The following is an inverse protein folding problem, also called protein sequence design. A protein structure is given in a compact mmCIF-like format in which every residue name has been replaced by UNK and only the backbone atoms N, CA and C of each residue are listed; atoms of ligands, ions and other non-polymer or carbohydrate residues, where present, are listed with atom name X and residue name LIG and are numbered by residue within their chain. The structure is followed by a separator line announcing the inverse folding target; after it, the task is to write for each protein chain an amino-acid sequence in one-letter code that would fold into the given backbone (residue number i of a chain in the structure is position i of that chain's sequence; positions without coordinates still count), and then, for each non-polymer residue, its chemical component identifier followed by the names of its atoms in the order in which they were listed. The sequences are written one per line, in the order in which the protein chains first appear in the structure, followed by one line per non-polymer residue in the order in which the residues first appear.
data_IF_611154342115
#
_entry.id   IF_611154342115
#
_cell.length_a   1.000
_cell.length_b   1.000
_cell.length_c   1.000
_cell.angle_alpha   90.00
_cell.angle_beta   90.00
_cell.angle_gamma   90.00
#
_symmetry.space_group_name_H-M   'P 1'
#
loop_
_entity.id
_entity.type
_entity.pdbx_description
1 polymer ?
#
# COMPACT_ATOMS: atom_id res chain seq x y z
N UNK A 1 -55.71 7.62 -74.57
CA UNK A 1 -55.51 6.95 -74.12
C UNK A 1 -53.95 6.82 -73.46
N UNK A 2 -53.15 8.27 -73.79
CA UNK A 2 -51.71 8.59 -73.68
C UNK A 2 -51.67 9.29 -72.73
N UNK A 3 -52.80 10.14 -72.10
CA UNK A 3 -52.59 10.93 -70.61
C UNK A 3 -52.91 10.59 -69.87
N UNK A 4 -53.69 9.17 -69.20
CA UNK A 4 -53.50 8.43 -68.66
C UNK A 4 -51.79 7.91 -68.19
N UNK A 5 -51.41 7.45 -68.72
CA UNK A 5 -50.19 7.28 -68.67
C UNK A 5 -49.08 8.15 -67.64
N UNK A 6 -49.15 9.53 -68.74
CA UNK A 6 -48.19 10.42 -67.90
C UNK A 6 -48.90 10.71 -66.39
N UNK A 7 -50.30 11.00 -66.76
CA UNK A 7 -50.61 10.63 -64.93
C UNK A 7 -50.57 9.86 -63.78
N UNK A 8 -49.86 8.49 -64.08
CA UNK A 8 -49.51 7.41 -63.04
C UNK A 8 -47.85 7.06 -63.10
N UNK A 9 -47.25 8.05 -64.08
CA UNK A 9 -45.78 8.21 -64.11
C UNK A 9 -44.87 9.55 -62.83
N UNK A 10 -46.38 10.55 -62.86
CA UNK A 10 -46.34 11.60 -62.25
C UNK A 10 -46.99 11.15 -60.50
N UNK A 11 -48.12 10.50 -60.57
CA UNK A 11 -47.96 9.52 -58.99
C UNK A 11 -46.80 8.90 -58.63
N UNK A 12 -46.62 8.02 -59.64
CA UNK A 12 -45.77 7.60 -59.20
C UNK A 12 -44.32 7.98 -58.41
N UNK A 13 -44.20 8.72 -59.21
CA UNK A 13 -42.50 9.91 -58.99
C UNK A 13 -43.10 10.29 -57.65
N UNK A 14 -44.54 10.45 -57.32
CA UNK A 14 -44.64 11.67 -55.79
C UNK A 14 -44.79 10.59 -54.89
N UNK A 15 -44.85 9.47 -55.05
CA UNK A 15 -45.23 8.03 -54.11
C UNK A 15 -43.47 7.50 -53.88
N UNK A 16 -42.72 7.74 -54.74
CA UNK A 16 -41.18 7.73 -54.67
C UNK A 16 -40.10 8.63 -53.88
N UNK A 17 -40.99 10.11 -53.92
CA UNK A 17 -40.12 11.29 -52.61
C UNK A 17 -40.41 10.87 -51.98
N UNK A 18 -42.19 10.98 -51.46
CA UNK A 18 -42.64 10.80 -50.31
C UNK A 18 -42.14 9.25 -49.31
N UNK A 19 -41.96 8.44 -50.15
CA UNK A 19 -40.97 6.91 -49.36
C UNK A 19 -39.74 7.84 -49.07
N UNK A 20 -38.82 8.22 -49.74
CA UNK A 20 -37.63 8.82 -49.47
C UNK A 20 -37.53 9.52 -48.64
N UNK A 21 -38.46 10.84 -48.50
CA UNK A 21 -38.75 11.65 -47.27
C UNK A 21 -38.97 11.03 -46.06
N UNK A 22 -39.78 10.01 -46.25
CA UNK A 22 -40.48 9.05 -44.47
C UNK A 22 -39.10 8.30 -44.01
N UNK A 23 -38.33 7.69 -45.52
CA UNK A 23 -36.84 6.97 -44.90
C UNK A 23 -35.74 7.89 -44.11
N UNK A 24 -35.40 8.77 -44.84
CA UNK A 24 -34.73 9.97 -44.00
C UNK A 24 -35.10 10.34 -43.45
N UNK A 25 -36.47 10.73 -42.57
CA UNK A 25 -36.86 11.42 -41.40
C UNK A 25 -37.10 9.88 -40.79
N UNK A 26 -37.06 8.94 -40.95
CA UNK A 26 -37.32 7.42 -39.78
C UNK A 26 -35.26 7.23 -39.75
N UNK A 27 -34.05 7.17 -40.22
CA UNK A 27 -33.00 7.25 -40.16
C UNK A 27 -32.32 8.63 -39.31
N UNK A 28 -32.95 9.57 -39.71
CA UNK A 28 -33.13 10.74 -38.79
C UNK A 28 -33.36 10.33 -37.49
N UNK A 29 -33.83 10.08 -37.32
CA UNK A 29 -34.84 10.04 -35.74
C UNK A 29 -34.46 8.51 -35.10
N UNK A 30 -33.99 7.70 -35.88
CA UNK A 30 -33.51 6.41 -35.69
C UNK A 30 -31.77 7.03 -34.67
N UNK A 31 -31.04 7.64 -35.89
CA UNK A 31 -29.98 8.39 -35.42
C UNK A 31 -29.79 8.86 -34.63
N UNK A 32 -30.86 10.43 -34.19
CA UNK A 32 -30.53 10.66 -32.80
C UNK A 32 -31.12 10.01 -31.64
N UNK A 33 -32.01 8.70 -31.79
CA UNK A 33 -32.74 8.04 -30.64
C UNK A 33 -31.19 7.45 -30.03
N UNK A 34 -30.57 6.77 -31.24
CA UNK A 34 -29.63 5.89 -30.80
C UNK A 34 -28.14 6.77 -30.50
N UNK A 35 -27.71 8.25 -30.68
CA UNK A 35 -26.91 8.97 -30.45
C UNK A 35 -27.61 9.28 -28.63
N UNK A 36 -28.80 9.63 -28.44
CA UNK A 36 -29.34 10.06 -26.76
C UNK A 36 -29.18 8.94 -25.46
N UNK A 37 -29.11 7.87 -26.21
CA UNK A 37 -28.78 6.78 -25.55
C UNK A 37 -27.65 6.08 -25.54
N UNK A 38 -26.34 7.00 -26.51
CA UNK A 38 -25.03 6.97 -26.06
C UNK A 38 -24.94 7.49 -25.58
N UNK A 39 -25.18 8.88 -25.25
CA UNK A 39 -24.98 9.81 -24.32
C UNK A 39 -24.86 9.77 -22.85
N UNK A 40 -26.57 9.01 -22.38
CA UNK A 40 -27.26 8.67 -21.78
C UNK A 40 -25.95 7.58 -20.84
N UNK A 41 -25.94 6.47 -21.67
CA UNK A 41 -25.02 5.65 -21.61
C UNK A 41 -23.90 5.93 -21.30
N UNK A 42 -22.86 6.62 -21.53
CA UNK A 42 -21.73 7.65 -21.48
C UNK A 42 -21.85 8.16 -20.21
N UNK A 43 -22.56 9.12 -19.69
CA UNK A 43 -23.09 9.56 -19.00
C UNK A 43 -23.17 9.39 -17.46
N UNK A 44 -23.94 7.77 -17.57
CA UNK A 44 -23.97 6.72 -16.70
C UNK A 44 -22.45 6.11 -16.08
N UNK A 45 -21.92 5.47 -17.01
CA UNK A 45 -20.30 5.00 -17.45
C UNK A 45 -19.58 5.95 -16.59
N UNK A 46 -19.40 7.13 -16.52
CA UNK A 46 -18.44 8.35 -16.03
C UNK A 46 -19.03 8.71 -14.63
N UNK A 47 -20.73 8.76 -14.33
CA UNK A 47 -21.29 8.46 -12.88
C UNK A 47 -20.68 7.22 -11.86
N UNK A 48 -20.41 6.29 -12.81
CA UNK A 48 -20.16 4.98 -12.03
C UNK A 48 -18.55 4.67 -11.84
N UNK A 49 -17.96 4.76 -12.83
CA UNK A 49 -16.33 5.17 -12.75
C UNK A 49 -16.05 6.24 -11.94
N UNK A 50 -16.57 7.48 -11.20
CA UNK A 50 -16.47 8.20 -10.39
C UNK A 50 -16.55 7.98 -8.91
N UNK A 51 -17.70 7.29 -9.04
CA UNK A 51 -17.93 6.32 -7.81
C UNK A 51 -17.13 5.76 -7.58
N UNK A 52 -16.43 4.54 -8.43
CA UNK A 52 -15.94 3.45 -7.72
C UNK A 52 -14.34 3.99 -7.44
N UNK A 53 -13.94 5.00 -7.93
CA UNK A 53 -12.84 5.75 -7.40
C UNK A 53 -13.06 6.66 -6.44
N UNK A 54 -13.90 7.18 -6.11
CA UNK A 54 -14.35 7.91 -4.71
C UNK A 54 -14.11 6.83 -3.42
N UNK A 55 -14.97 5.57 -3.86
CA UNK A 55 -15.05 4.49 -2.90
C UNK A 55 -13.65 3.68 -2.65
N UNK A 56 -12.64 3.81 -3.68
CA UNK A 56 -11.41 3.03 -3.74
C UNK A 56 -10.39 4.15 -3.13
N UNK A 57 -10.38 5.36 -3.24
CA UNK A 57 -9.52 6.47 -2.70
C UNK A 57 -9.86 6.33 -0.70
N UNK A 58 -11.29 5.90 -0.73
CA UNK A 58 -11.47 5.94 0.57
C UNK A 58 -10.70 4.57 1.56
N UNK A 59 -11.13 3.41 0.73
CA UNK A 59 -10.80 2.69 1.71
C UNK A 59 -9.13 2.28 1.45
N UNK A 60 -8.42 2.85 0.54
CA UNK A 60 -6.75 3.19 -0.21
C UNK A 60 -6.38 4.19 1.22
N UNK A 61 -6.98 5.15 1.51
CA UNK A 61 -6.30 6.09 3.46
C UNK A 61 -6.64 5.02 4.22
N UNK A 62 -7.82 4.02 4.29
CA UNK A 62 -8.00 3.69 5.52
C UNK A 62 -6.62 2.14 5.45
N UNK A 63 -6.38 1.83 4.29
CA UNK A 63 -5.48 0.72 4.44
C UNK A 63 -4.17 1.47 4.30
N UNK A 64 -3.54 2.62 3.73
CA UNK A 64 -2.45 3.16 4.39
C UNK A 64 -2.02 3.33 5.86
N UNK A 65 -3.00 4.09 6.40
CA UNK A 65 -3.30 4.05 7.47
C UNK A 65 -2.59 3.12 8.64
N UNK A 66 -3.34 2.11 8.36
CA UNK A 66 -3.68 0.45 8.68
C UNK A 66 -2.48 0.04 8.76
N UNK A 67 -1.75 0.31 7.43
CA UNK A 67 -0.20 -0.47 7.27
C UNK A 67 0.76 0.52 7.91
N UNK A 68 0.47 1.82 8.54
CA UNK A 68 1.73 2.29 9.05
C UNK A 68 1.03 1.80 10.60
N UNK A 69 0.04 1.23 11.06
CA UNK A 69 -0.15 1.05 12.89
C UNK A 69 0.20 -0.18 12.96
N UNK A 70 1.33 -0.77 11.79
CA UNK A 70 1.99 -1.97 12.12
C UNK A 70 3.06 -2.07 12.95
N UNK A 71 3.71 -0.61 12.65
CA UNK A 71 4.69 -0.67 14.10
C UNK A 71 3.95 0.08 15.48
N UNK A 72 3.36 0.56 15.68
CA UNK A 72 3.00 0.65 16.90
C UNK A 72 2.21 -0.81 17.19
N UNK A 73 2.21 -1.54 16.78
CA UNK A 73 2.24 -3.09 16.89
C UNK A 73 2.70 -3.92 17.24
N UNK A 74 4.00 -3.65 16.50
CA UNK A 74 5.42 -3.92 17.18
C UNK A 74 6.00 -3.47 18.20
N UNK A 75 5.72 -1.96 18.58
CA UNK A 75 6.28 -1.26 19.54
C UNK A 75 5.27 -2.33 20.62
N UNK A 76 4.24 -1.99 20.40
CA UNK A 76 3.09 -2.80 21.61
C UNK A 76 3.69 -4.41 21.64
N UNK A 77 4.23 -4.80 21.18
CA UNK A 77 4.55 -6.59 20.71
C UNK A 77 5.69 -6.20 22.00
N UNK A 78 6.58 -5.24 21.95
CA UNK A 78 8.16 -5.04 22.23
C UNK A 78 8.04 -4.84 23.66
N UNK A 79 7.03 -3.85 24.31
CA UNK A 79 6.60 -3.64 25.68
C UNK A 79 6.31 -4.17 26.29
N UNK A 80 5.14 -5.24 25.69
CA UNK A 80 4.38 -7.02 26.27
C UNK A 80 5.42 -7.86 26.71
N UNK A 81 7.10 -7.57 26.02
CA UNK A 81 8.04 -8.48 26.69
C UNK A 81 8.67 -8.39 27.48
N UNK A 82 8.58 -6.77 27.60
CA UNK A 82 10.00 -5.81 28.36
C UNK A 82 9.19 -6.06 29.93
N UNK A 83 7.78 -5.65 29.99
CA UNK A 83 6.76 -6.09 31.14
C UNK A 83 5.87 -6.95 31.50
N UNK A 84 6.01 -7.52 32.92
CA UNK A 84 5.03 -8.37 33.36
C UNK A 84 3.47 -7.93 33.03
N UNK A 85 3.11 -8.23 31.92
CA UNK A 85 1.69 -7.96 31.70
C UNK A 85 0.72 -8.75 32.71
N UNK A 86 -0.44 -8.16 33.27
CA UNK A 86 -1.58 -8.92 34.07
C UNK A 86 -2.10 -9.69 32.83
N UNK A 87 -2.64 -10.74 32.76
CA UNK A 87 -3.48 -11.53 32.08
C UNK A 87 -4.59 -10.67 31.42
N UNK A 88 -5.16 -9.84 32.01
CA UNK A 88 -6.26 -8.94 31.30
C UNK A 88 -5.63 -7.89 30.40
N UNK A 89 -4.68 -7.49 30.75
CA UNK A 89 -3.41 -6.89 29.33
C UNK A 89 -3.21 -7.06 28.18
N UNK A 90 -2.84 -8.57 28.47
CA UNK A 90 -2.18 -9.46 27.72
C UNK A 90 -3.79 -9.59 26.75
N UNK A 91 -4.73 -9.77 27.36
CA UNK A 91 -5.85 -9.99 26.77
C UNK A 91 -6.30 -9.20 25.74
N UNK A 92 -5.97 -7.87 26.42
CA UNK A 92 -6.61 -6.63 25.72
C UNK A 92 -5.68 -6.52 24.16
N UNK A 93 -4.11 -6.86 24.44
CA UNK A 93 -3.57 -6.31 23.53
C UNK A 93 -3.46 -7.91 22.24
N UNK A 94 -3.82 -9.13 22.92
CA UNK A 94 -3.96 -9.82 21.67
C UNK A 94 -5.10 -9.22 20.88
N UNK A 95 -6.30 -8.81 21.60
CA UNK A 95 -7.41 -8.89 21.11
C UNK A 95 -7.28 -7.52 19.90
N UNK A 96 -7.06 -6.73 20.21
CA UNK A 96 -6.46 -5.63 19.09
C UNK A 96 -5.14 -5.62 17.81
N UNK A 97 -4.64 -6.78 18.48
CA UNK A 97 -3.74 -7.28 17.30
C UNK A 97 -4.85 -8.26 16.43
N UNK A 98 -5.36 -9.16 17.18
CA UNK A 98 -6.79 -10.05 16.19
C UNK A 98 -7.03 -9.07 15.08
N UNK A 99 -7.97 -8.07 15.68
CA UNK A 99 -9.05 -7.14 15.41
C UNK A 99 -8.16 -6.09 14.27
N UNK A 100 -6.88 -6.08 14.29
CA UNK A 100 -6.54 -4.84 13.54
C UNK A 100 -6.00 -5.41 12.85
N UNK A 101 -5.68 -7.27 12.34
CA UNK A 101 -4.93 -8.05 11.54
C UNK A 101 -6.67 -8.24 10.37
N UNK A 102 -7.82 -8.55 11.25
CA UNK A 102 -9.06 -8.48 10.30
C UNK A 102 -9.45 -7.10 10.11
N UNK A 103 -9.32 -6.17 10.32
CA UNK A 103 -9.44 -5.58 9.67
C UNK A 103 -8.71 -4.74 8.76
N UNK A 104 -7.24 -4.56 8.04
CA UNK A 104 -6.45 -4.62 7.57
C UNK A 104 -6.58 -5.50 6.48
N UNK A 105 -6.62 -6.84 6.75
CA UNK A 105 -6.89 -7.94 5.47
C UNK A 105 -8.58 -7.42 4.89
N UNK A 106 -9.65 -7.37 5.28
CA UNK A 106 -11.19 -6.82 4.98
C UNK A 106 -11.08 -5.65 4.10
N UNK A 107 -10.26 -4.44 4.46
CA UNK A 107 -10.10 -3.42 4.18
C UNK A 107 -8.90 -3.37 2.36
N UNK A 108 -7.98 -4.30 2.48
CA UNK A 108 -7.11 -5.16 1.31
C UNK A 108 -8.17 -5.70 0.68
N UNK A 109 -8.81 -6.27 0.42
CA UNK A 109 -9.81 -7.08 -0.25
C UNK A 109 -10.61 -6.40 -0.63
N UNK A 110 -11.43 -5.36 0.04
CA UNK A 110 -12.50 -4.41 -0.65
C UNK A 110 -11.51 -3.74 -1.12
N UNK A 111 -10.44 -3.13 -1.00
CA UNK A 111 -9.48 -2.49 -1.69
C UNK A 111 -9.48 -2.80 -3.32
N UNK A 112 -8.90 -4.36 -3.01
CA UNK A 112 -8.54 -4.77 -4.95
C UNK A 112 -10.01 -4.85 -5.08
N UNK A 113 -10.96 -5.58 -4.58
CA UNK A 113 -12.29 -6.03 -5.53
C UNK A 113 -12.38 -4.27 -6.21
N UNK A 114 -12.77 -2.93 -5.51
CA UNK A 114 -13.10 -1.64 -5.71
C UNK A 114 -11.59 -1.19 -7.15
N UNK A 115 -10.67 -1.79 -7.02
CA UNK A 115 -9.60 -1.13 -7.72
C UNK A 115 -9.65 -2.21 -9.00
N UNK A 116 -9.84 -3.60 -9.06
CA UNK A 116 -10.48 -4.12 -9.93
C UNK A 116 -11.16 -3.41 -11.03
N UNK A 117 -12.33 -3.55 -10.44
CA UNK A 117 -13.21 -2.97 -11.03
C UNK A 117 -13.16 -1.48 -11.67
N UNK A 118 -12.46 -0.50 -10.74
CA UNK A 118 -12.24 0.74 -11.66
C UNK A 118 -11.12 0.45 -12.59
N UNK A 119 -10.47 -0.15 -12.70
CA UNK A 119 -9.43 -0.93 -13.80
C UNK A 119 -10.10 -1.41 -14.49
N UNK A 120 -11.25 -1.75 -15.01
CA UNK A 120 -11.75 -2.33 -15.85
C UNK A 120 -12.49 -1.38 -16.39
N UNK A 121 -12.52 -0.08 -15.83
CA UNK A 121 -13.66 1.51 -16.75
C UNK A 121 -12.20 1.90 -17.74
N UNK A 122 -10.99 1.56 -17.33
CA UNK A 122 -10.22 2.78 -17.24
C UNK A 122 -9.77 1.86 -18.97
N UNK A 123 -9.07 2.97 -19.83
CA UNK A 123 -8.30 2.79 -21.12
C UNK A 123 -7.45 1.82 -20.54
N UNK A 124 -6.11 1.36 -21.26
CA UNK A 124 -5.14 0.82 -21.79
C UNK A 124 -3.97 2.05 -21.11
N UNK A 125 -3.74 3.16 -21.56
CA UNK A 125 -3.80 4.69 -21.54
C UNK A 125 -3.31 4.92 -19.87
N UNK A 126 -4.40 5.21 -19.73
CA UNK A 126 -4.88 5.47 -18.54
C UNK A 126 -3.82 4.92 -17.25
N UNK A 127 -4.04 3.50 -17.64
CA UNK A 127 -3.23 2.52 -16.16
C UNK A 127 -2.15 2.56 -16.37
N UNK A 128 -1.33 2.83 -17.75
CA UNK A 128 0.30 2.80 -18.03
C UNK A 128 0.00 4.16 -16.93
N UNK A 129 -0.32 5.15 -17.59
CA UNK A 129 -0.53 6.63 -16.95
C UNK A 129 0.24 6.16 -15.71
N UNK A 130 -0.89 6.01 -14.97
CA UNK A 130 -0.98 5.50 -13.54
C UNK A 130 0.24 4.48 -12.91
N UNK A 131 0.60 3.94 -13.60
CA UNK A 131 1.44 3.13 -13.40
C UNK A 131 3.09 3.51 -12.86
N UNK A 132 3.29 4.46 -14.09
CA UNK A 132 4.25 5.56 -14.31
C UNK A 132 4.51 6.37 -13.15
N UNK A 133 3.38 7.12 -13.06
CA UNK A 133 3.03 7.81 -12.32
C UNK A 133 3.20 7.53 -10.49
N UNK A 134 2.79 6.17 -10.41
CA UNK A 134 3.59 5.75 -8.80
C UNK A 134 4.51 5.39 -8.74
N UNK A 135 5.57 5.23 -10.28
CA UNK A 135 6.57 4.30 -10.43
C UNK A 135 7.85 5.81 -9.82
N UNK A 136 7.40 7.08 -10.50
CA UNK A 136 8.20 8.13 -10.81
C UNK A 136 7.65 8.54 -8.73
N UNK A 137 7.19 9.01 -8.31
CA UNK A 137 6.96 9.52 -7.11
C UNK A 137 7.48 8.28 -5.80
N UNK A 138 7.96 7.17 -6.11
CA UNK A 138 8.88 6.01 -5.34
C UNK A 138 10.14 6.41 -5.67
N UNK A 139 10.44 6.39 -6.97
CA UNK A 139 11.77 6.44 -7.40
C UNK A 139 12.30 7.70 -6.68
N UNK A 140 11.78 9.07 -6.81
CA UNK A 140 11.77 10.38 -6.00
C UNK A 140 11.93 9.98 -4.08
N UNK A 141 11.27 9.64 -3.50
CA UNK A 141 11.39 8.92 -1.99
C UNK A 141 11.97 8.05 -2.05
N UNK A 142 12.68 7.13 -2.71
CA UNK A 142 13.56 6.52 -2.54
C UNK A 142 15.30 6.93 -2.37
N UNK A 143 15.31 8.19 -3.27
CA UNK A 143 16.23 9.22 -3.80
C UNK A 143 16.76 9.76 -2.32
N UNK A 144 16.00 9.35 -1.45
CA UNK A 144 16.41 10.33 0.00
C UNK A 144 17.53 9.34 0.65
N UNK A 145 18.64 10.21 1.50
CA UNK A 145 19.50 9.18 1.99
C UNK A 145 18.73 8.89 3.42
N UNK A 146 19.64 7.63 4.14
CA UNK A 146 19.16 7.14 5.22
C UNK A 146 19.58 8.39 6.34
N UNK A 147 18.57 8.56 7.38
CA UNK A 147 19.14 8.94 7.96
C UNK A 147 20.11 8.58 9.32
N UNK A 148 20.70 9.61 9.99
CA UNK A 148 21.42 9.04 10.99
C UNK A 148 20.58 9.28 12.68
N UNK A 149 19.46 9.92 12.36
CA UNK A 149 19.11 10.21 13.97
C UNK A 149 17.79 9.58 14.17
N UNK A 150 17.38 8.97 15.37
CA UNK A 150 16.40 8.14 16.12
C UNK A 150 15.37 8.77 14.98
N UNK A 151 14.89 9.92 15.42
CA UNK A 151 12.92 10.15 15.26
C UNK A 151 13.13 10.47 13.50
N UNK A 152 13.65 11.00 12.79
CA UNK A 152 14.24 11.01 11.49
C UNK A 152 13.82 9.40 10.70
N UNK A 153 14.88 8.92 11.44
CA UNK A 153 14.65 6.76 10.91
C UNK A 153 13.21 6.72 11.45
N UNK A 154 12.58 6.91 12.19
CA UNK A 154 11.63 6.57 12.58
C UNK A 154 10.42 7.18 11.65
N UNK A 155 10.49 8.50 11.14
CA UNK A 155 9.86 8.79 10.08
C UNK A 155 10.29 8.23 9.04
N UNK A 156 11.00 7.89 8.20
CA UNK A 156 11.42 6.74 7.25
C UNK A 156 10.65 5.62 7.23
N UNK A 157 10.87 5.14 8.43
CA UNK A 157 10.39 3.88 8.64
C UNK A 157 8.79 3.64 8.18
N UNK A 158 8.00 5.08 8.95
CA UNK A 158 6.58 4.89 8.54
C UNK A 158 6.92 5.04 6.61
N UNK A 159 7.33 6.28 6.22
CA UNK A 159 7.56 6.25 4.76
C UNK A 159 7.61 5.06 3.75
N UNK A 160 8.33 4.37 4.25
CA UNK A 160 8.46 2.86 3.78
C UNK A 160 7.41 1.75 4.01
N UNK A 161 6.77 1.96 5.13
CA UNK A 161 5.31 1.26 5.14
C UNK A 161 4.52 1.47 3.87
N UNK A 162 4.15 2.94 4.01
CA UNK A 162 3.69 3.47 2.96
C UNK A 162 3.81 2.73 1.44
N UNK A 163 5.18 3.01 1.14
CA UNK A 163 5.78 2.63 0.12
C UNK A 163 5.46 0.58 -0.21
N UNK A 164 5.00 0.13 0.70
CA UNK A 164 5.52 -1.42 0.70
C UNK A 164 3.80 -1.20 0.10
N UNK A 165 2.60 -0.93 1.06
CA UNK A 165 1.44 -0.85 0.55
C UNK A 165 1.32 -0.49 -0.62
N UNK A 166 1.44 0.73 -1.05
CA UNK A 166 1.47 1.46 -2.53
C UNK A 166 1.92 0.52 -3.45
N UNK A 167 3.16 -0.31 -3.09
CA UNK A 167 3.61 -1.42 -4.11
C UNK A 167 2.26 -2.57 -4.11
N UNK A 168 1.60 -2.88 -3.70
CA UNK A 168 0.85 -4.06 -3.69
C UNK A 168 -0.62 -3.27 -4.21
N UNK A 169 -0.83 -1.82 -4.15
CA UNK A 169 -1.80 -1.48 -4.95
C UNK A 169 -1.22 -1.41 -6.41
N UNK A 170 -0.08 -1.23 -6.30
CA UNK A 170 0.50 -1.16 -8.24
C UNK A 170 0.39 -2.38 -8.56
N UNK A 171 0.77 -3.23 -8.19
CA UNK A 171 0.75 -4.77 -9.02
C UNK A 171 -0.57 -5.28 -9.82
N UNK A 172 -1.18 -4.63 -8.65
CA UNK A 172 -2.92 -4.68 -9.27
C UNK A 172 -2.86 -4.93 -10.78
N UNK A 173 -2.65 -2.82 -10.40
CA UNK A 173 -2.20 -2.13 -11.91
C UNK A 173 -1.32 -2.80 -13.11
N UNK A 174 -0.81 -3.18 -12.49
CA UNK A 174 0.36 -3.67 -13.69
C UNK A 174 0.15 -4.86 -14.01
N UNK A 175 -0.55 -6.12 -13.40
CA UNK A 175 -0.88 -6.93 -13.54
C UNK A 175 -1.98 -6.52 -15.06
N UNK A 176 -3.42 -5.86 -14.27
CA UNK A 176 -4.61 -5.77 -15.55
C UNK A 176 -3.62 -4.74 -16.74
N UNK A 177 -2.33 -4.12 -16.75
CA UNK A 177 -1.88 -3.70 -17.94
C UNK A 177 -0.78 -4.88 -19.01
N UNK A 178 -0.36 -5.72 -17.78
CA UNK A 178 0.32 -6.93 -18.59
C UNK A 178 -0.98 -7.89 -19.66
N UNK A 179 -2.01 -8.15 -18.59
CA UNK A 179 -3.57 -8.71 -19.22
C UNK A 179 -3.73 -8.11 -20.27
N UNK A 180 -3.96 -6.47 -20.53
CA UNK A 180 -4.40 -6.03 -21.47
C UNK A 180 -3.20 -5.88 -23.07
N UNK A 181 -2.13 -5.72 -22.35
CA UNK A 181 -1.00 -5.58 -23.48
C UNK A 181 -0.96 -7.04 -24.20
N UNK A 182 -0.70 -7.90 -23.47
CA UNK A 182 -1.08 -9.52 -24.24
C UNK A 182 -2.47 -9.93 -25.02
N UNK A 183 -3.38 -9.36 -24.85
CA UNK A 183 -5.02 -9.13 -25.61
C UNK A 183 -4.30 -8.00 -26.73
N UNK A 184 -3.91 -7.17 -26.39
CA UNK A 184 -3.82 -6.32 -27.69
C UNK A 184 -2.67 -6.78 -28.92
N UNK A 185 -1.74 -7.35 -27.96
CA UNK A 185 -0.48 -8.04 -28.76
C UNK A 185 -1.74 -9.85 -29.79
N UNK A 186 -2.68 -10.24 -28.94
CA UNK A 186 -3.17 -11.22 -29.45
C UNK A 186 -3.77 -10.40 -30.87
N UNK A 187 -4.44 -9.79 -30.49
CA UNK A 187 -5.38 -9.03 -31.46
C UNK A 187 -4.72 -8.51 -33.05
N UNK A 188 -3.29 -8.13 -32.67
CA UNK A 188 -3.22 -7.59 -33.70
C UNK A 188 -3.11 -5.76 -33.77
N UNK A 189 -3.62 -5.03 -32.59
CA UNK A 189 -3.58 -4.00 -32.73
C UNK A 189 -2.57 -2.97 -32.18
N UNK A 190 -1.32 -4.06 -32.58
CA UNK A 190 -0.39 -3.21 -32.52
C UNK A 190 0.91 -2.97 -33.60
N UNK A 191 1.13 -2.34 -33.72
CA UNK A 191 2.13 -2.02 -34.80
C UNK A 191 3.05 -2.10 -34.99
N UNK A 192 3.79 -1.68 -34.22
CA UNK A 192 5.12 -2.08 -33.52
C UNK A 192 5.77 -3.10 -32.62
N UNK A 193 4.90 -4.45 -32.55
CA UNK A 193 5.15 -5.20 -31.33
C UNK A 193 6.64 -5.05 -30.94
N UNK A 194 7.34 -5.33 -31.45
CA UNK A 194 8.88 -5.09 -30.94
C UNK A 194 8.93 -4.11 -29.89
N UNK A 195 8.59 -3.13 -30.51
CA UNK A 195 9.05 -1.40 -29.39
C UNK A 195 8.05 -1.32 -28.38
N UNK A 196 6.65 -2.05 -28.57
CA UNK A 196 5.67 -2.09 -27.30
C UNK A 196 6.01 -3.17 -26.58
N UNK A 197 6.61 -4.37 -26.92
CA UNK A 197 7.19 -5.51 -25.51
C UNK A 197 8.46 -4.93 -24.94
N UNK A 198 9.38 -4.26 -26.06
CA UNK A 198 10.43 -3.84 -25.01
C UNK A 198 9.99 -2.18 -24.15
N UNK A 199 8.92 -1.44 -24.51
CA UNK A 199 8.59 -0.78 -23.39
C UNK A 199 7.90 -1.32 -22.54
N UNK A 200 6.87 -2.32 -22.16
CA UNK A 200 6.59 -3.07 -21.15
C UNK A 200 7.92 -4.16 -20.49
N UNK A 201 8.51 -4.21 -21.02
CA UNK A 201 10.01 -5.13 -20.29
C UNK A 201 10.41 -4.04 -19.46
N UNK A 202 10.83 -2.60 -19.84
CA UNK A 202 11.54 -1.57 -19.06
C UNK A 202 10.71 -1.47 -18.06
N UNK A 203 8.96 -1.03 -18.24
CA UNK A 203 8.50 -0.90 -16.86
C UNK A 203 7.89 -1.51 -15.80
N UNK A 204 8.48 -3.28 -16.44
CA UNK A 204 8.15 -4.42 -15.53
C UNK A 204 9.73 -3.92 -14.76
N UNK A 205 11.15 -4.05 -15.25
CA UNK A 205 12.12 -3.61 -14.85
C UNK A 205 12.68 -2.74 -13.67
N UNK A 206 11.85 -1.36 -14.37
CA UNK A 206 11.67 -0.66 -13.22
C UNK A 206 11.05 -0.70 -12.02
N UNK A 207 9.73 -1.78 -12.19
CA UNK A 207 8.91 -1.61 -11.26
C UNK A 207 9.64 -2.46 -10.14
N UNK A 208 10.13 -3.60 -10.66
CA UNK A 208 11.02 -4.95 -10.38
C UNK A 208 11.95 -3.96 -9.11
N UNK A 209 12.78 -3.00 -9.64
CA UNK A 209 13.88 -2.32 -9.13
C UNK A 209 13.59 -1.53 -8.15
N UNK A 210 12.83 -0.55 -8.28
CA UNK A 210 11.48 0.06 -7.00
C UNK A 210 11.06 -0.67 -6.05
N UNK A 211 10.78 -2.22 -6.24
CA UNK A 211 10.43 -3.23 -5.42
C UNK A 211 11.12 -3.42 -4.29
N UNK A 212 12.21 -4.08 -5.42
CA UNK A 212 13.80 -4.69 -4.41
C UNK A 212 14.39 -3.26 -3.56
N UNK A 213 14.39 -1.97 -4.56
CA UNK A 213 14.60 -1.13 -3.39
C UNK A 213 13.94 -0.77 -2.11
N UNK A 214 12.71 -0.18 -2.44
CA UNK A 214 11.60 -0.27 -1.20
C UNK A 214 11.80 -1.45 0.21
N UNK A 215 11.92 -2.70 -0.31
CA UNK A 215 12.27 -3.78 0.42
C UNK A 215 13.77 -3.49 1.17
N UNK A 216 14.61 -3.27 0.59
CA UNK A 216 16.08 -3.23 1.09
C UNK A 216 16.23 -1.97 2.24
N UNK A 217 15.44 -1.06 1.75
CA UNK A 217 15.47 0.15 2.54
C UNK A 217 14.46 0.12 3.77
N UNK A 218 13.21 -0.47 3.50
CA UNK A 218 12.60 -0.66 4.82
C UNK A 218 13.78 -2.17 5.63
N UNK A 219 13.87 -2.71 5.50
CA UNK A 219 14.71 -4.14 6.06
C UNK A 219 15.70 -2.92 6.74
N UNK A 220 16.71 -2.04 6.37
CA UNK A 220 17.79 -1.43 6.73
C UNK A 220 17.21 -0.46 7.84
N UNK A 221 16.21 0.28 7.64
CA UNK A 221 15.74 1.10 8.21
C UNK A 221 15.07 0.71 9.50
N UNK A 222 14.43 -0.69 9.06
CA UNK A 222 13.80 -1.03 10.56
C UNK A 222 15.17 -1.97 11.46
N UNK A 223 16.36 -2.13 10.72
CA UNK A 223 17.36 -2.67 12.00
C UNK A 223 17.80 -1.22 12.44
N UNK A 224 17.75 -0.09 11.93
CA UNK A 224 18.63 0.95 12.30
C UNK A 224 17.61 1.55 13.50
N UNK A 225 16.60 1.14 13.30
CA UNK A 225 15.21 1.89 14.56
C UNK A 225 15.59 0.76 15.31
N UNK A 226 15.80 -0.23 15.51
CA UNK A 226 16.00 -1.09 16.41
C UNK A 226 17.50 -1.19 17.12
N UNK A 227 17.94 -1.22 16.55
CA UNK A 227 19.54 -0.46 17.55
C UNK A 227 19.25 0.55 17.84
N UNK A 228 18.70 1.63 17.44
CA UNK A 228 18.56 2.66 18.59
C UNK A 228 17.60 2.41 19.26
N UNK A 229 16.64 1.97 19.67
CA UNK A 229 15.66 1.65 20.80
C UNK A 229 16.53 0.66 21.64
N UNK A 230 17.35 -0.19 20.97
CA UNK A 230 18.27 -0.63 22.31
C UNK A 230 19.22 -0.04 22.68
N UNK A 231 20.39 0.91 22.04
CA UNK A 231 21.09 1.62 22.50
C UNK A 231 20.30 2.89 23.65
N UNK A 232 19.07 3.37 23.17
CA UNK A 232 18.48 4.25 24.64
C UNK A 232 17.91 3.65 25.85
N UNK A 233 17.43 2.19 25.49
CA UNK A 233 17.02 1.26 26.60
C UNK A 233 18.05 1.00 27.26
N UNK A 234 19.30 0.41 26.71
CA UNK A 234 20.74 0.10 27.67
C UNK A 234 21.46 1.71 28.77
N UNK A 235 21.22 2.66 27.16
CA UNK A 235 21.51 3.68 27.94
C UNK A 235 20.80 4.60 29.59
N UNK A 236 19.54 4.46 29.19
CA UNK A 236 18.89 4.56 30.31
C UNK A 236 19.21 3.21 31.64
N UNK A 237 19.06 2.47 31.36
CA UNK A 237 19.35 1.01 31.94
C UNK A 237 20.79 1.92 32.99
N UNK A 238 21.82 2.19 31.91
CA UNK A 238 23.36 2.49 32.54
C UNK A 238 22.70 3.62 33.31
N UNK A 239 22.40 4.96 32.97
CA UNK A 239 21.96 5.97 33.56
C UNK A 239 21.63 5.42 34.66
N UNK A 240 20.71 4.83 35.06
CA UNK A 240 19.92 4.27 36.17
C UNK A 240 20.73 3.44 37.27
N UNK A 241 21.51 2.49 36.74
CA UNK A 241 22.30 2.12 37.82
C UNK A 241 23.71 2.35 38.04
N UNK A 242 24.03 3.61 37.17
CA UNK A 242 25.25 4.28 37.78
C UNK A 242 24.76 5.70 38.43
N UNK A 243 23.53 6.17 38.46
CA UNK A 243 22.74 6.91 39.84
C UNK A 243 22.87 6.14 40.70
N UNK A 244 21.83 4.97 40.91
CA UNK A 244 21.67 3.76 41.90
C UNK A 244 23.27 3.80 42.40
N UNK A 245 24.53 3.75 41.56
CA UNK A 245 25.80 3.39 42.75
C UNK A 245 26.54 4.90 42.97
N UNK A 246 25.84 5.89 42.84
CA UNK A 246 26.22 6.99 43.37
C UNK A 246 26.08 7.52 44.67
N UNK A 247 25.01 6.56 44.97
CA UNK A 247 24.46 6.78 46.67
C UNK A 247 25.31 6.32 47.50
N UNK A 248 25.75 4.82 46.86
CA UNK A 248 26.76 4.06 48.14
C UNK A 248 27.91 4.54 47.66
N UNK A 249 28.85 4.68 46.52
CA UNK A 249 30.17 5.50 47.09
C UNK A 249 30.21 6.50 47.37
N UNK A 250 28.89 7.59 47.68
CA UNK A 250 28.98 9.16 48.76
C UNK A 250 29.38 8.27 49.69
N UNK A 251 28.63 7.10 50.32
CA UNK A 251 28.58 6.78 51.96
C UNK A 251 29.85 5.85 52.07
N UNK A 252 30.34 5.24 51.40
CA UNK A 252 31.55 4.57 51.06
C UNK A 252 32.90 5.64 51.58
N UNK A 253 32.72 6.81 50.52
CA UNK A 253 33.71 7.74 50.97
C UNK A 253 33.73 8.69 52.32
N UNK A 254 32.25 8.76 53.00
CA UNK A 254 32.50 9.37 54.48
C UNK A 254 32.32 8.75 55.17
N UNK A 255 32.61 7.39 55.59
CA UNK A 255 32.36 6.33 56.74
C UNK A 255 33.46 5.22 56.64
N UNK A 256 34.45 5.02 57.37
CA UNK A 256 35.22 3.86 57.34
C UNK A 256 35.02 2.97 57.59
N UNK A 257 33.66 2.37 57.54
CA UNK A 257 33.19 1.13 57.97
C UNK A 257 31.61 0.16 57.30
N UNK A 258 32.14 0.20 56.41
CA UNK A 258 30.78 -0.82 55.51
C UNK A 258 31.20 -1.88 55.92
N UNK A 259 30.30 -2.79 56.30
CA UNK A 259 30.39 -4.41 56.63
C UNK A 259 30.26 -4.86 54.97
N UNK A 260 31.58 -6.27 55.06
CA UNK A 260 31.52 -6.64 54.09
C UNK A 260 30.21 -7.34 53.58
N UNK A 261 29.16 -7.21 54.29
CA UNK A 261 27.82 -7.78 54.09
C UNK A 261 26.27 -7.05 53.25
N UNK A 262 27.00 -5.37 53.59
CA UNK A 262 26.25 -4.67 52.83
C UNK A 262 26.95 -4.38 51.44
N UNK A 263 28.11 -4.67 51.16
CA UNK A 263 28.99 -4.58 50.14
C UNK A 263 28.71 -6.01 49.34
N UNK A 264 28.18 -7.13 49.56
CA UNK A 264 28.00 -8.02 49.01
C UNK A 264 26.50 -8.23 48.38
N UNK A 265 25.82 -7.83 49.17
CA UNK A 265 24.18 -7.68 48.72
C UNK A 265 24.22 -6.02 48.11
N UNK A 266 24.61 -5.11 48.12
CA UNK A 266 24.91 -4.16 46.59
C UNK A 266 25.90 -4.88 45.31
N UNK A 267 26.72 -6.03 45.64
CA UNK A 267 26.96 -6.75 43.97
C UNK A 267 25.80 -7.77 43.85
N UNK A 268 25.16 -8.25 44.64
CA UNK A 268 23.88 -9.02 44.39
C UNK A 268 23.13 -8.38 43.52
N UNK A 269 22.79 -7.45 44.26
CA UNK A 269 21.31 -6.33 43.20
C UNK A 269 21.93 -6.03 41.93
N UNK A 270 23.33 -5.57 41.60
CA UNK A 270 23.56 -5.17 40.14
C UNK A 270 23.87 -6.53 39.47
N UNK A 271 23.87 -7.96 40.09
CA UNK A 271 24.08 -9.03 39.15
C UNK A 271 22.72 -9.16 38.82
N UNK A 272 21.85 -9.20 39.46
CA UNK A 272 20.35 -9.04 38.87
C UNK A 272 20.02 -8.14 37.66
N UNK A 273 20.56 -6.74 38.08
CA UNK A 273 20.64 -5.80 36.22
C UNK A 273 20.62 -6.31 35.55
N UNK A 274 21.91 -7.17 35.41
CA UNK A 274 22.65 -7.80 34.55
C UNK A 274 21.86 -8.96 33.90
N UNK A 275 21.48 -9.71 34.43
CA UNK A 275 20.59 -10.67 33.55
C UNK A 275 19.60 -10.71 33.04
N UNK A 276 18.98 -9.66 33.32
CA UNK A 276 17.71 -9.31 32.28
C UNK A 276 17.84 -8.99 30.78
N UNK A 277 19.21 -8.66 30.69
CA UNK A 277 19.60 -7.78 29.22
C UNK A 277 20.09 -9.41 28.00
N UNK A 278 20.03 -10.57 28.48
CA UNK A 278 20.33 -11.45 27.89
C UNK A 278 19.08 -12.29 26.78
N UNK A 279 17.94 -11.70 27.48
CA UNK A 279 16.64 -12.78 26.59
C UNK A 279 16.93 -11.66 24.74
N UNK A 280 16.75 -10.24 25.13
CA UNK A 280 16.44 -9.55 24.04
C UNK A 280 17.00 -9.80 22.60
N UNK A 281 17.76 -10.76 22.50
CA UNK A 281 19.16 -10.73 21.58
C UNK A 281 18.72 -11.89 20.90
N UNK A 282 17.95 -12.63 21.41
CA UNK A 282 17.89 -14.35 20.56
C UNK A 282 16.47 -14.56 19.95
N UNK A 283 15.37 -13.88 19.92
CA UNK A 283 13.73 -13.92 19.43
C UNK A 283 13.84 -13.75 18.44
N UNK A 284 14.04 -12.28 17.70
CA UNK A 284 13.17 -11.83 16.75
C UNK A 284 13.33 -12.69 15.54
N UNK A 285 14.22 -13.76 15.03
CA UNK A 285 13.91 -14.66 14.28
C UNK A 285 12.59 -15.45 13.69
N UNK A 286 11.41 -15.30 14.51
CA UNK A 286 10.76 -16.19 14.33
C UNK A 286 9.08 -15.38 13.99
N UNK A 287 8.87 -14.27 14.11
CA UNK A 287 7.79 -13.59 13.80
C UNK A 287 7.38 -13.03 12.21
N UNK A 288 8.68 -13.57 11.49
CA UNK A 288 8.16 -13.22 9.85
C UNK A 288 8.02 -14.60 9.02
N UNK A 289 6.86 -15.78 9.17
CA UNK A 289 6.24 -15.94 8.17
C UNK A 289 4.80 -16.37 8.45
N UNK A 290 4.48 -15.33 8.35
CA UNK A 290 2.48 -14.67 8.01
C UNK A 290 2.11 -13.71 6.88
N UNK A 291 3.24 -12.98 6.47
CA UNK A 291 2.82 -12.15 5.50
C UNK A 291 3.60 -12.07 4.07
N UNK A 292 4.30 -13.01 3.70
CA UNK A 292 5.17 -13.53 2.60
C UNK A 292 4.88 -14.62 1.99
N UNK A 293 3.61 -15.48 1.73
CA UNK A 293 3.43 -16.74 1.54
C UNK A 293 1.87 -16.56 0.00
N UNK A 294 2.31 -15.05 0.24
CA UNK A 294 0.87 -15.15 -0.98
C UNK A 294 0.97 -13.71 -2.03
N UNK A 295 1.95 -14.40 -3.32
CA UNK A 295 2.44 -13.51 -4.85
C UNK A 295 3.33 -13.14 -4.87
N UNK A 296 4.48 -14.45 -5.02
CA UNK A 296 5.57 -13.94 -6.00
C UNK A 296 4.78 -14.34 -7.28
#
# INVERSE_FOLDING_TARGET
MLDTVGSVDQEVGLLSAVTEELRMVVEGSVSQALGRERDHLSLRAGALRHSLQLRASKIQRQMLALSVAVLHMEEMNELSYTLALSSEEAGQAHNLKRRWACVTEDAMQRFSELQAAALQQESFTERCERAVQLLDRMEKGLAVEIAGGYQQLQEQQKTHELFQAELSIAHQILDSVVEEAVRLLQRGEVEDRLVFVEMLNQLRERWTAVGLRVWQQKVLVSSLVCQWRCYNTNQRQLCYVLAGMGRPLSLTRNHNSCSLRDLCTLLEDTKVGFSATAICSVHLGHVWSWGSAQHI
#
